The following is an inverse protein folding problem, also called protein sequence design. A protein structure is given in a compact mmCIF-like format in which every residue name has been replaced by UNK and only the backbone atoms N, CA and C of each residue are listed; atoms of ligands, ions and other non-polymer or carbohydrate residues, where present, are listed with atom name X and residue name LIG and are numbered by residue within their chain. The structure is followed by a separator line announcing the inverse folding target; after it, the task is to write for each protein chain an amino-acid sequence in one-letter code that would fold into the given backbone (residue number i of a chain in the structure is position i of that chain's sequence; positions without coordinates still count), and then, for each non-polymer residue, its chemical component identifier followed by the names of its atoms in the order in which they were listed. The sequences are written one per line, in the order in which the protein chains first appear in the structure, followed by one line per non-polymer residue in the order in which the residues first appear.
data_IF_115357921429
#
_entry.id   IF_115357921429
#
_cell.length_a   1.000
_cell.length_b   1.000
_cell.length_c   1.000
_cell.angle_alpha   90.00
_cell.angle_beta   90.00
_cell.angle_gamma   90.00
#
_symmetry.space_group_name_H-M   'P 1'
#
loop_
_entity.id
_entity.type
_entity.pdbx_description
1 polymer ?
#
# COMPACT_ATOMS: atom_id res chain seq x y z
N UNK A 1 -13.23 46.83 -24.52
CA UNK A 1 -13.71 47.50 -23.71
C UNK A 1 -12.93 47.66 -22.05
N UNK A 2 -12.90 46.38 -21.51
CA UNK A 2 -12.32 46.45 -19.96
C UNK A 2 -10.78 46.78 -20.18
N UNK A 3 -10.13 46.15 -20.71
CA UNK A 3 -8.70 46.26 -21.04
C UNK A 3 -8.58 47.92 -21.07
N UNK A 4 -9.58 48.47 -21.71
CA UNK A 4 -9.73 49.98 -21.89
C UNK A 4 -9.79 50.78 -20.88
N UNK A 5 -10.61 50.25 -19.79
CA UNK A 5 -11.20 50.79 -18.66
C UNK A 5 -9.86 50.48 -17.31
N UNK A 6 -9.46 49.79 -17.84
CA UNK A 6 -7.73 49.36 -16.71
C UNK A 6 -6.92 50.42 -17.07
N UNK A 7 -6.53 50.43 -18.61
CA UNK A 7 -5.76 51.56 -18.69
C UNK A 7 -6.21 53.00 -18.27
N UNK A 8 -7.16 53.46 -18.71
CA UNK A 8 -7.98 54.74 -18.50
C UNK A 8 -7.41 55.39 -16.92
N UNK A 9 -8.13 54.11 -16.01
CA UNK A 9 -7.71 54.00 -14.30
C UNK A 9 -6.74 54.55 -14.38
N UNK A 10 -5.71 53.62 -14.62
CA UNK A 10 -3.73 54.18 -14.35
C UNK A 10 -3.63 55.26 -14.58
N UNK A 11 -3.58 55.61 -16.08
CA UNK A 11 -3.07 56.96 -16.87
C UNK A 11 -3.64 58.14 -16.14
N UNK A 12 -5.31 57.97 -15.68
CA UNK A 12 -5.94 59.25 -15.09
C UNK A 12 -5.15 59.41 -13.95
N UNK A 13 -4.87 58.23 -12.77
CA UNK A 13 -4.82 58.38 -11.47
C UNK A 13 -3.25 59.35 -11.09
N UNK A 14 -2.39 58.42 -12.48
CA UNK A 14 -0.86 59.20 -12.14
C UNK A 14 -1.51 60.68 -13.25
N UNK A 15 -2.00 60.71 -13.94
CA UNK A 15 -2.15 62.37 -14.32
C UNK A 15 -2.49 63.08 -13.18
N UNK A 16 -3.80 62.88 -12.28
CA UNK A 16 -3.95 63.32 -11.45
C UNK A 16 -2.65 63.55 -9.92
N UNK A 17 -1.95 62.45 -9.87
CA UNK A 17 -1.05 62.74 -9.15
C UNK A 17 0.00 63.63 -9.68
N UNK A 18 0.36 63.56 -10.64
CA UNK A 18 1.09 64.49 -11.41
C UNK A 18 0.48 65.96 -11.34
N UNK A 19 -0.52 65.97 -11.43
CA UNK A 19 -0.93 67.60 -11.96
C UNK A 19 -1.30 67.60 -10.35
N UNK A 20 -1.47 67.52 -9.44
CA UNK A 20 -1.77 67.88 -8.12
C UNK A 20 -0.46 68.58 -7.77
N UNK A 21 0.98 67.38 -7.86
CA UNK A 21 2.78 67.80 -7.75
C UNK A 21 2.95 69.27 -7.96
N UNK A 22 2.75 68.94 -10.19
CA UNK A 22 3.04 70.37 -10.38
C UNK A 22 2.43 71.42 -9.52
N UNK A 23 0.92 71.42 -9.46
CA UNK A 23 0.70 72.85 -8.64
C UNK A 23 1.21 73.15 -7.69
N UNK A 24 1.67 72.04 -6.46
CA UNK A 24 2.25 72.14 -5.45
C UNK A 24 3.64 72.98 -5.79
N UNK A 25 4.79 72.18 -6.41
CA UNK A 25 6.01 72.91 -6.90
C UNK A 25 5.76 74.38 -7.42
N UNK A 26 4.72 74.12 -8.47
CA UNK A 26 4.60 75.85 -9.04
C UNK A 26 4.79 77.24 -7.94
N UNK A 27 3.76 76.38 -6.95
CA UNK A 27 3.67 77.28 -6.24
C UNK A 27 4.39 77.84 -4.74
N UNK A 28 5.42 76.73 -5.04
CA UNK A 28 6.74 77.07 -3.89
C UNK A 28 8.05 77.50 -4.75
N UNK A 29 8.36 76.60 -6.16
CA UNK A 29 9.10 77.33 -6.84
C UNK A 29 9.00 77.34 -8.65
N UNK A 30 8.84 78.66 -8.81
CA UNK A 30 8.22 79.35 -9.94
C UNK A 30 9.27 79.04 -11.18
N UNK A 31 10.47 78.78 -10.83
CA UNK A 31 11.29 78.49 -12.32
C UNK A 31 11.52 77.23 -12.38
N UNK A 32 10.79 75.98 -11.86
CA UNK A 32 11.04 74.74 -12.49
C UNK A 32 9.86 74.06 -13.32
N UNK A 33 8.88 74.60 -13.26
CA UNK A 33 7.72 74.29 -14.09
C UNK A 33 8.14 73.91 -15.59
N UNK A 34 9.03 74.30 -16.26
CA UNK A 34 9.30 73.59 -17.39
C UNK A 34 9.88 71.71 -17.29
N UNK A 35 10.65 71.70 -16.29
CA UNK A 35 11.72 70.14 -16.16
C UNK A 35 10.44 69.69 -15.44
N UNK A 36 9.59 70.25 -14.59
CA UNK A 36 8.65 69.11 -13.80
C UNK A 36 7.99 68.63 -14.72
N UNK A 37 7.16 69.75 -16.24
CA UNK A 37 6.46 69.11 -17.12
C UNK A 37 7.21 67.66 -17.59
N UNK A 38 8.12 67.55 -17.87
CA UNK A 38 9.41 66.57 -18.72
C UNK A 38 9.03 65.30 -18.38
N UNK A 39 8.97 65.68 -16.57
CA UNK A 39 9.39 64.61 -15.45
C UNK A 39 7.78 63.90 -15.50
N UNK A 40 6.73 64.95 -15.99
CA UNK A 40 5.59 64.44 -15.94
C UNK A 40 5.46 63.26 -16.91
N UNK A 41 5.76 64.12 -18.16
CA UNK A 41 5.56 63.22 -19.57
C UNK A 41 5.99 61.88 -19.71
N UNK A 42 7.31 61.99 -18.87
CA UNK A 42 8.57 60.93 -18.81
C UNK A 42 7.74 59.70 -17.59
N UNK A 43 7.09 59.96 -16.71
CA UNK A 43 6.22 59.52 -16.19
C UNK A 43 5.03 58.80 -16.36
N UNK A 44 4.41 59.59 -17.44
CA UNK A 44 2.90 58.75 -18.14
C UNK A 44 3.51 57.54 -19.08
N UNK A 45 4.39 58.18 -19.93
CA UNK A 45 5.14 57.21 -20.89
C UNK A 45 5.43 55.60 -20.06
N UNK A 46 6.23 55.97 -19.41
CA UNK A 46 6.66 54.88 -18.40
C UNK A 46 5.51 54.30 -17.95
N UNK A 47 4.28 54.85 -17.23
CA UNK A 47 2.83 53.87 -16.33
C UNK A 47 2.12 53.39 -17.85
N UNK A 48 2.20 54.02 -19.67
CA UNK A 48 1.83 53.16 -20.27
C UNK A 48 2.63 52.37 -20.56
N UNK A 49 3.75 52.09 -20.77
CA UNK A 49 4.85 51.01 -21.11
C UNK A 49 4.46 49.85 -20.06
N UNK A 50 4.23 49.84 -18.83
CA UNK A 50 4.45 49.03 -17.75
C UNK A 50 3.15 48.65 -17.62
N UNK A 51 1.87 49.65 -18.05
CA UNK A 51 0.07 48.95 -18.28
C UNK A 51 0.03 47.88 -19.18
N UNK A 52 0.71 48.07 -20.58
CA UNK A 52 0.90 47.16 -21.72
C UNK A 52 1.74 46.17 -21.87
N UNK A 53 3.06 46.16 -20.84
CA UNK A 53 3.60 45.26 -20.24
C UNK A 53 2.78 44.04 -19.38
N UNK A 54 2.56 44.65 -18.29
CA UNK A 54 1.76 43.65 -17.44
C UNK A 54 0.47 42.58 -18.11
N UNK A 55 -0.62 43.80 -19.37
CA UNK A 55 -2.07 43.17 -19.82
C UNK A 55 -1.38 42.14 -21.09
N UNK A 56 -0.07 42.19 -21.02
CA UNK A 56 0.88 41.22 -22.48
C UNK A 56 0.98 40.31 -21.31
N UNK A 57 1.91 39.79 -20.41
CA UNK A 57 2.15 39.33 -19.14
C UNK A 57 1.00 38.23 -18.75
N UNK A 58 -0.20 39.04 -18.33
CA UNK A 58 -1.60 38.39 -17.38
C UNK A 58 -2.19 37.44 -18.70
N UNK A 59 -2.20 38.05 -20.29
CA UNK A 59 -2.98 37.28 -21.30
C UNK A 59 -1.76 36.22 -21.59
N UNK A 60 -0.84 36.25 -21.77
CA UNK A 60 0.29 34.99 -21.27
C UNK A 60 0.00 34.04 -20.74
N UNK A 61 -0.19 34.32 -19.05
CA UNK A 61 0.00 33.73 -18.38
C UNK A 61 -1.47 32.99 -18.28
N UNK A 62 -2.72 33.63 -18.64
CA UNK A 62 -4.02 32.91 -18.74
C UNK A 62 -4.87 33.01 -20.02
N UNK A 63 -3.90 32.18 -21.10
CA UNK A 63 -4.14 31.78 -22.06
C UNK A 63 -4.75 32.10 -23.14
N UNK A 64 -4.51 33.45 -23.06
CA UNK A 64 -4.93 34.42 -23.85
C UNK A 64 -5.95 35.69 -23.62
N UNK A 65 -7.00 34.89 -22.53
CA UNK A 65 -7.72 35.55 -21.93
C UNK A 65 -7.76 37.04 -21.37
N UNK A 66 -8.38 37.74 -21.24
CA UNK A 66 -7.96 39.02 -20.14
C UNK A 66 -9.29 39.59 -19.69
N UNK A 67 -9.37 38.89 -18.63
CA UNK A 67 -11.22 38.82 -17.56
C UNK A 67 -10.21 39.54 -15.97
N UNK A 68 -11.73 39.87 -15.67
CA UNK A 68 -11.25 41.21 -14.52
C UNK A 68 -10.82 40.60 -13.20
N UNK A 69 -10.89 39.04 -13.12
CA UNK A 69 -10.25 38.11 -12.32
C UNK A 69 -8.86 37.63 -12.47
N UNK A 70 -8.51 37.70 -13.43
CA UNK A 70 -7.03 37.48 -14.13
C UNK A 70 -6.02 39.27 -14.08
N UNK A 71 -6.85 39.91 -14.07
CA UNK A 71 -6.77 41.50 -13.85
C UNK A 71 -6.23 42.17 -12.50
N UNK A 72 -7.07 41.67 -11.37
CA UNK A 72 -6.76 41.96 -10.13
C UNK A 72 -5.84 41.79 -9.51
N UNK A 73 -5.12 42.69 -8.80
CA UNK A 73 -3.58 42.66 -7.82
C UNK A 73 -3.90 41.71 -6.87
N UNK A 74 -5.36 41.55 -6.76
CA UNK A 74 -5.63 40.08 -5.42
C UNK A 74 -6.37 39.08 -6.06
N UNK A 75 -5.26 38.19 -5.52
CA UNK A 75 -5.83 36.74 -5.97
C UNK A 75 -6.31 35.94 -5.03
N UNK A 76 -8.25 34.95 -5.37
CA UNK A 76 -8.62 34.54 -4.31
C UNK A 76 -8.75 32.73 -5.34
N UNK A 77 -8.28 31.85 -4.58
CA UNK A 77 -8.63 30.89 -4.39
C UNK A 77 -9.27 29.62 -3.47
N UNK A 78 -9.84 29.11 -4.32
CA UNK A 78 -10.48 28.53 -3.01
C UNK A 78 -10.65 26.44 -3.96
N UNK A 79 -10.09 25.62 -2.96
CA UNK A 79 -9.77 24.12 -3.33
C UNK A 79 -10.19 23.36 -2.79
N UNK A 80 -11.18 22.92 -2.85
CA UNK A 80 -11.50 21.35 -2.22
C UNK A 80 -10.57 20.35 -2.05
N UNK A 81 -10.40 19.75 -0.70
CA UNK A 81 -9.35 18.50 -1.09
C UNK A 81 -9.95 17.19 -0.51
N UNK A 82 -9.88 15.97 -0.93
CA UNK A 82 -10.47 14.81 -0.58
C UNK A 82 -9.42 14.15 1.12
N UNK A 83 -9.02 15.09 1.58
CA UNK A 83 -8.17 14.58 2.39
C UNK A 83 -8.32 15.38 3.98
N UNK A 84 -7.84 14.70 5.44
CA UNK A 84 -7.39 15.41 6.40
C UNK A 84 -7.56 16.52 6.58
N UNK A 85 -7.50 17.31 7.45
CA UNK A 85 -7.21 18.79 7.50
C UNK A 85 -5.83 19.07 7.70
N UNK A 86 -5.89 18.45 9.00
CA UNK A 86 -3.75 18.07 8.81
C UNK A 86 -3.48 18.02 7.61
N UNK A 87 -3.25 16.71 7.08
CA UNK A 87 -2.66 16.66 5.64
C UNK A 87 -2.79 17.47 4.52
N UNK A 88 -3.86 17.91 4.22
CA UNK A 88 -4.31 18.90 3.56
C UNK A 88 -3.49 20.44 3.99
N UNK A 89 -2.89 20.41 4.98
CA UNK A 89 -2.03 22.01 5.80
C UNK A 89 -0.91 21.27 5.48
N UNK A 90 -0.13 20.09 5.56
CA UNK A 90 1.05 20.01 5.61
C UNK A 90 1.70 19.42 4.09
N UNK A 91 0.42 19.34 2.71
CA UNK A 91 0.45 19.52 1.49
C UNK A 91 0.67 21.08 1.07
N UNK A 92 -0.56 21.67 1.73
CA UNK A 92 -0.13 23.29 1.21
C UNK A 92 1.38 24.02 1.90
N UNK A 93 1.49 23.55 2.92
CA UNK A 93 2.53 24.40 3.29
C UNK A 93 4.14 23.90 2.72
N UNK A 94 4.10 22.95 2.04
CA UNK A 94 4.73 22.22 1.22
C UNK A 94 5.23 23.14 -0.36
N UNK A 95 3.94 23.26 -0.50
CA UNK A 95 3.82 24.17 -1.94
C UNK A 95 3.86 25.42 -1.73
N UNK A 96 3.68 26.25 -0.90
CA UNK A 96 3.59 27.27 -0.21
C UNK A 96 5.54 27.76 -0.43
N UNK A 97 6.23 26.79 0.59
CA UNK A 97 7.02 26.46 0.54
C UNK A 97 8.43 26.31 -0.54
N UNK A 98 8.22 26.26 -1.61
CA UNK A 98 8.25 26.00 -2.96
C UNK A 98 8.50 27.21 -3.76
N UNK A 99 7.43 28.43 -3.33
CA UNK A 99 7.76 29.43 -3.71
C UNK A 99 9.03 30.24 -4.07
N UNK A 100 9.02 31.11 -5.52
CA UNK A 100 10.28 31.67 -4.95
C UNK A 100 10.38 32.94 -4.91
N UNK A 101 11.56 33.51 -3.85
CA UNK A 101 11.30 34.84 -3.48
C UNK A 101 10.73 34.54 -2.18
N UNK A 102 10.56 33.73 -1.30
CA UNK A 102 9.57 34.13 -0.08
C UNK A 102 11.07 34.19 0.80
N UNK A 103 10.70 35.47 1.90
CA UNK A 103 11.59 35.98 2.63
C UNK A 103 10.79 35.54 4.12
N UNK A 104 9.78 35.21 4.25
CA UNK A 104 9.25 35.16 5.48
C UNK A 104 7.97 33.73 5.69
N UNK A 105 7.81 33.13 6.40
CA UNK A 105 7.11 32.09 6.83
C UNK A 105 6.18 31.47 8.04
N UNK A 106 5.22 32.25 8.24
CA UNK A 106 4.80 31.75 9.43
C UNK A 106 3.63 30.53 9.37
N UNK A 107 3.87 29.43 9.94
CA UNK A 107 2.67 28.21 9.66
C UNK A 107 2.43 27.95 11.50
N UNK A 108 0.81 27.94 11.49
CA UNK A 108 0.40 27.71 12.62
C UNK A 108 -0.14 26.33 12.75
N UNK A 109 0.01 25.29 12.97
CA UNK A 109 -0.88 23.89 12.41
C UNK A 109 -1.98 23.56 13.39
N UNK A 110 -2.22 24.55 14.46
CA UNK A 110 -3.81 23.89 15.13
C UNK A 110 -4.45 24.76 14.81
N UNK A 111 -3.94 25.98 14.10
CA UNK A 111 -5.13 27.18 13.55
C UNK A 111 -5.40 26.85 11.85
N UNK A 112 -4.58 25.67 11.56
CA UNK A 112 -3.99 25.90 9.98
C UNK A 112 -4.01 26.91 9.15
N UNK A 113 -3.61 27.51 9.26
CA UNK A 113 -3.44 28.93 8.74
C UNK A 113 -1.28 29.38 8.05
N UNK A 114 -1.42 29.56 7.44
CA UNK A 114 -0.05 29.64 6.78
C UNK A 114 0.19 30.77 6.07
N UNK A 115 0.99 32.21 7.01
CA UNK A 115 1.28 33.59 6.44
C UNK A 115 2.46 33.41 5.70
N UNK A 116 2.74 33.98 4.14
CA UNK A 116 3.87 33.95 3.82
C UNK A 116 4.14 35.78 3.22
N UNK A 117 5.62 35.57 3.52
CA UNK A 117 5.61 37.17 3.01
C UNK A 117 6.30 36.57 1.43
N UNK A 118 6.34 37.25 0.55
CA UNK A 118 7.48 36.68 -0.70
C UNK A 118 7.49 38.01 -1.64
N UNK A 119 9.14 37.89 -2.02
CA UNK A 119 9.28 39.50 -2.66
C UNK A 119 8.89 39.30 -4.38
N UNK A 120 8.94 40.52 -4.30
CA UNK A 120 8.60 40.91 -6.03
C UNK A 120 9.80 40.40 -6.91
N UNK A 121 10.04 39.65 -7.77
CA UNK A 121 10.56 39.01 -8.54
C UNK A 121 10.41 39.61 -9.88
N UNK A 122 11.24 41.21 -10.06
CA UNK A 122 11.32 42.05 -11.28
C UNK A 122 10.99 40.98 -12.70
N UNK A 123 10.10 40.82 -13.22
CA UNK A 123 9.66 39.76 -14.26
C UNK A 123 10.67 40.47 -15.55
N UNK A 124 11.16 42.05 -15.51
CA UNK A 124 11.56 42.63 -16.90
C UNK A 124 12.95 43.09 -16.74
N UNK A 125 13.82 42.52 -14.82
CA UNK A 125 15.31 42.97 -15.17
C UNK A 125 15.35 44.48 -14.77
N UNK A 126 14.47 45.45 -14.45
CA UNK A 126 14.20 47.11 -14.84
C UNK A 126 15.33 47.41 -13.23
N UNK A 127 15.99 46.29 -12.46
CA UNK A 127 17.29 46.64 -11.65
C UNK A 127 18.05 48.03 -12.24
N UNK A 128 17.88 48.08 -13.17
CA UNK A 128 19.05 49.53 -13.75
C UNK A 128 18.49 50.51 -13.41
N UNK A 129 17.24 50.63 -13.27
CA UNK A 129 16.61 52.40 -12.29
C UNK A 129 16.92 52.44 -11.10
N UNK A 130 16.97 51.34 -10.35
CA UNK A 130 17.31 50.97 -9.00
C UNK A 130 16.55 52.52 -7.92
N UNK A 131 16.94 53.48 -7.64
CA UNK A 131 16.45 54.49 -6.84
C UNK A 131 15.51 55.40 -8.06
N UNK A 132 15.73 55.65 -9.22
CA UNK A 132 15.20 56.61 -9.80
C UNK A 132 13.67 55.60 -10.72
N UNK A 133 13.37 54.67 -10.33
CA UNK A 133 12.37 53.87 -10.40
C UNK A 133 10.66 54.75 -9.83
N UNK A 134 10.39 55.52 -10.06
CA UNK A 134 9.02 56.69 -9.52
C UNK A 134 8.06 55.44 -8.96
N UNK A 135 7.66 54.76 -9.31
CA UNK A 135 6.90 53.45 -8.77
C UNK A 135 7.18 52.50 -7.63
N UNK A 136 8.69 52.36 -7.64
CA UNK A 136 9.32 51.74 -6.13
C UNK A 136 9.26 52.86 -5.63
N UNK A 137 9.04 53.89 -5.24
CA UNK A 137 9.15 55.05 -4.38
C UNK A 137 7.79 54.88 -3.54
N UNK A 138 6.58 54.75 -4.09
CA UNK A 138 5.22 54.89 -3.08
C UNK A 138 4.67 53.30 -2.94
N UNK A 139 5.29 52.26 -3.64
CA UNK A 139 4.64 51.22 -3.72
C UNK A 139 5.65 49.52 -3.32
N UNK A 140 4.95 48.86 -2.69
CA UNK A 140 5.63 47.76 -1.84
C UNK A 140 6.07 46.64 -2.63
N UNK A 141 7.27 46.41 -3.12
CA UNK A 141 7.47 45.30 -3.53
C UNK A 141 7.82 43.63 -2.96
N UNK A 142 6.24 43.74 -2.21
CA UNK A 142 6.85 42.52 -1.37
C UNK A 142 4.57 42.39 -1.25
N UNK A 143 4.54 40.93 -1.69
CA UNK A 143 3.21 39.85 -1.63
C UNK A 143 3.06 39.45 -0.53
N UNK A 144 2.00 39.03 0.23
CA UNK A 144 1.50 38.61 1.21
C UNK A 144 0.62 37.56 0.83
N UNK A 145 0.95 35.87 1.18
CA UNK A 145 -0.25 34.93 0.86
C UNK A 145 -0.30 34.43 2.27
N UNK A 146 -1.80 34.67 2.31
CA UNK A 146 -2.51 33.95 3.12
C UNK A 146 -3.71 32.56 3.02
N UNK A 147 -2.88 31.51 3.30
CA UNK A 147 -3.24 30.21 3.55
C UNK A 147 -4.17 29.91 4.57
N UNK A 148 -5.52 29.47 4.47
CA UNK A 148 -6.45 28.68 5.51
C UNK A 148 -6.65 27.09 5.01
N UNK A 149 -6.91 26.49 6.05
CA UNK A 149 -7.41 25.10 6.00
C UNK A 149 -8.41 25.26 6.85
N UNK A 150 -9.62 25.17 6.08
CA UNK A 150 -11.34 24.18 6.70
C UNK A 150 -11.73 23.35 6.95
N UNK A 151 -11.75 22.99 8.21
CA UNK A 151 -11.88 21.56 8.47
C UNK A 151 -13.62 20.91 7.87
N UNK A 152 -13.50 19.70 6.96
CA UNK A 152 -15.50 19.21 7.00
C UNK A 152 -15.18 17.82 7.20
N UNK A 153 -16.55 17.20 7.09
CA UNK A 153 -16.82 16.15 7.29
C UNK A 153 -16.09 14.85 6.19
N UNK A 154 -14.91 14.82 6.44
CA UNK A 154 -13.71 13.63 5.51
C UNK A 154 -13.20 14.77 4.47
N UNK A 155 -13.85 15.74 4.01
CA UNK A 155 -13.19 16.81 3.11
C UNK A 155 -12.72 18.14 3.46
N UNK A 156 -11.41 18.59 3.00
CA UNK A 156 -11.10 19.70 3.19
C UNK A 156 -10.91 20.42 2.39
N UNK A 157 -11.86 21.67 2.69
CA UNK A 157 -11.42 23.36 2.50
C UNK A 157 -10.34 23.79 2.16
N UNK A 158 -9.60 24.13 1.37
CA UNK A 158 -8.29 25.15 1.16
C UNK A 158 -8.58 26.60 0.69
N UNK A 159 -8.26 27.62 1.61
CA UNK A 159 -8.40 28.93 0.63
C UNK A 159 -7.28 29.76 0.85
N UNK A 160 -7.07 30.25 -0.24
CA UNK A 160 -5.92 31.31 -0.92
C UNK A 160 -6.07 32.54 -1.26
N UNK A 161 -5.27 33.50 -0.15
CA UNK A 161 -5.15 34.79 -0.84
C UNK A 161 -3.86 35.23 -1.19
N UNK A 162 -3.46 36.17 -2.16
CA UNK A 162 -2.39 36.72 -2.74
C UNK A 162 -2.57 37.91 -2.99
N UNK A 163 -1.93 38.79 -1.85
CA UNK A 163 -2.16 40.23 -1.91
C UNK A 163 -1.12 41.11 -2.43
N UNK A 164 -0.74 42.14 -2.61
CA UNK A 164 0.24 43.58 -2.40
C UNK A 164 0.29 43.98 -0.70
N UNK A 165 1.63 43.66 -0.04
CA UNK A 165 2.07 43.98 0.96
C UNK A 165 1.90 45.67 0.92
N UNK A 166 1.04 46.25 0.20
CA UNK A 166 0.99 47.68 0.18
C UNK A 166 -0.76 48.05 0.61
N UNK A 167 -0.85 49.45 1.06
CA UNK A 167 -2.39 49.57 1.43
C UNK A 167 -3.17 49.85 0.19
N UNK A 168 -4.77 49.39 0.63
CA UNK A 168 -5.41 49.60 -0.49
C UNK A 168 -5.73 50.63 -1.55
N UNK A 169 -5.18 52.14 -1.21
CA UNK A 169 -4.84 52.81 -1.83
C UNK A 169 -4.07 52.76 -2.97
N UNK A 170 -3.00 52.06 -2.91
CA UNK A 170 -1.78 52.00 -3.87
C UNK A 170 -2.61 51.14 -5.65
N UNK A 171 -3.71 49.95 -5.01
CA UNK A 171 -4.26 49.53 -6.02
C UNK A 171 -4.42 50.49 -6.98
N UNK A 172 -4.23 51.73 -7.36
CA UNK A 172 -5.38 52.65 -8.29
C UNK A 172 -3.95 52.84 -9.05
N UNK A 173 -2.70 53.14 -8.29
CA UNK A 173 -1.63 53.72 -9.05
C UNK A 173 -0.59 52.40 -9.25
N UNK A 174 -0.76 51.32 -8.70
CA UNK A 174 -0.07 50.17 -8.99
C UNK A 174 -0.41 49.07 -10.17
N UNK A 175 0.91 48.38 -10.97
CA UNK A 175 -0.11 47.23 -11.34
C UNK A 175 1.13 46.14 -10.81
N UNK A 176 0.75 44.89 -10.29
CA UNK A 176 1.13 43.34 -9.91
C UNK A 176 1.71 42.80 -10.88
N UNK A 177 2.52 43.43 -11.87
CA UNK A 177 2.94 42.89 -13.33
C UNK A 177 2.47 41.44 -13.55
N UNK A 178 1.23 40.68 -13.00
CA UNK A 178 0.87 39.46 -13.08
C UNK A 178 1.57 38.54 -12.26
N UNK A 179 2.63 38.83 -11.23
CA UNK A 179 3.31 37.58 -9.85
C UNK A 179 1.89 37.28 -8.97
N UNK A 180 1.17 38.39 -8.24
CA UNK A 180 -0.01 37.45 -7.28
C UNK A 180 -1.12 36.28 -8.82
N UNK A 181 -1.11 36.43 -10.00
CA UNK A 181 -1.66 35.17 -10.62
C UNK A 181 -0.99 34.19 -10.77
N UNK A 182 0.53 34.35 -10.88
CA UNK A 182 1.68 33.52 -11.31
C UNK A 182 1.77 32.39 -9.83
N UNK A 183 1.64 33.04 -8.84
CA UNK A 183 1.79 32.71 -7.56
C UNK A 183 0.68 31.68 -7.41
N UNK A 184 -0.41 32.02 -7.60
CA UNK A 184 -1.61 31.63 -7.54
C UNK A 184 -1.54 30.09 -8.51
N UNK A 185 -1.39 30.13 -9.50
CA UNK A 185 -1.26 29.21 -10.41
C UNK A 185 -0.39 28.30 -10.10
N UNK A 186 1.07 29.06 -9.63
CA UNK A 186 1.75 27.76 -8.98
C UNK A 186 1.72 27.19 -7.82
N UNK A 187 0.92 27.75 -7.06
CA UNK A 187 0.66 26.99 -5.68
C UNK A 187 -0.51 26.37 -6.03
N UNK A 188 -1.59 26.58 -6.76
CA UNK A 188 -2.45 25.61 -7.23
C UNK A 188 -2.09 24.23 -8.09
N UNK A 189 -1.42 24.53 -9.13
CA UNK A 189 -0.46 23.56 -9.75
C UNK A 189 0.61 22.69 -8.78
N UNK A 190 0.83 23.22 -8.03
CA UNK A 190 1.56 22.11 -6.78
C UNK A 190 0.83 21.58 -5.82
N UNK A 191 -0.22 22.20 -5.71
CA UNK A 191 -1.11 21.03 -4.31
C UNK A 191 -1.92 19.82 -5.58
N UNK A 192 -2.52 20.27 -6.89
CA UNK A 192 -2.93 19.71 -7.92
C UNK A 192 -1.80 18.38 -8.03
N UNK A 193 -0.63 18.27 -8.00
CA UNK A 193 0.53 17.33 -8.75
C UNK A 193 0.26 16.65 -7.34
N UNK A 194 0.84 16.88 -6.25
CA UNK A 194 0.71 16.59 -4.63
C UNK A 194 -0.23 15.46 -4.26
N UNK A 195 -1.71 15.96 -4.73
CA UNK A 195 -3.02 15.36 -4.49
C UNK A 195 -2.98 14.11 -5.64
N UNK A 196 -2.08 13.86 -6.77
CA UNK A 196 -2.80 12.95 -7.77
C UNK A 196 -1.22 11.99 -7.60
N UNK A 197 0.20 12.14 -7.20
CA UNK A 197 0.90 11.52 -6.65
C UNK A 197 0.59 10.91 -5.08
N UNK A 198 0.14 11.23 -4.55
CA UNK A 198 -0.65 10.75 -3.42
C UNK A 198 -1.62 9.40 -3.88
N UNK A 199 -2.85 10.33 -4.42
CA UNK A 199 -3.59 8.85 -5.06
C UNK A 199 -2.52 7.78 -5.52
N UNK A 200 -1.96 7.65 -6.28
CA UNK A 200 -1.13 7.20 -7.05
C UNK A 200 -0.51 6.23 -5.69
N UNK A 201 -0.07 6.78 -4.84
CA UNK A 201 0.80 6.02 -3.84
C UNK A 201 -0.55 5.06 -3.40
N UNK A 202 -1.73 5.31 -3.21
CA UNK A 202 -2.35 4.89 -2.48
C UNK A 202 -3.00 3.23 -3.33
N UNK A 203 -3.43 3.66 -4.58
CA UNK A 203 -3.71 2.44 -5.43
C UNK A 203 -2.75 1.64 -5.97
N UNK A 204 -1.68 2.07 -5.98
CA UNK A 204 -0.80 0.89 -5.93
C UNK A 204 0.28 -0.02 -4.87
N UNK A 205 -0.31 0.24 -3.47
CA UNK A 205 -0.74 -0.40 -2.70
C UNK A 205 -2.08 -1.20 -2.39
N UNK A 206 -3.00 -0.90 -2.63
CA UNK A 206 -4.27 -1.45 -2.92
C UNK A 206 -4.06 -2.36 -4.00
N UNK A 207 -3.53 -2.41 -4.94
CA UNK A 207 -3.26 -3.22 -6.34
C UNK A 207 -1.48 -4.36 -5.91
N UNK A 208 -1.00 -4.15 -5.09
CA UNK A 208 -0.13 -5.02 -4.81
C UNK A 208 -0.85 -6.09 -3.75
N UNK A 209 -1.74 -5.46 -2.91
CA UNK A 209 -2.27 -6.24 -1.94
C UNK A 209 -3.24 -7.26 -2.82
N UNK A 210 -4.01 -7.18 -3.55
CA UNK A 210 -4.54 -7.67 -4.40
C UNK A 210 -3.91 -8.97 -5.16
N UNK A 211 -3.04 -8.40 -6.03
CA UNK A 211 -1.86 -9.38 -6.01
C UNK A 211 -1.57 -10.78 -5.60
N UNK A 212 -1.02 -10.48 -4.65
CA UNK A 212 -0.50 -11.09 -2.88
C UNK A 212 -1.75 -11.97 -2.93
N UNK A 213 -3.30 -11.61 -2.54
CA UNK A 213 -4.43 -12.52 -2.42
C UNK A 213 -4.04 -13.31 -3.36
N UNK A 214 -4.13 -12.76 -5.03
CA UNK A 214 -4.79 -13.97 -5.82
C UNK A 214 -3.69 -15.35 -6.29
N UNK A 215 -2.34 -14.77 -5.86
CA UNK A 215 -1.23 -15.61 -5.70
C UNK A 215 -1.42 -16.37 -4.75
N UNK A 216 -2.02 -16.23 -3.34
CA UNK A 216 -1.90 -17.31 -2.33
C UNK A 216 -3.14 -17.95 -3.18
N UNK A 217 -4.41 -17.74 -3.28
CA UNK A 217 -5.21 -18.30 -3.56
C UNK A 217 -4.88 -19.41 -4.61
N UNK A 218 -3.96 -19.39 -5.60
CA UNK A 218 -3.96 -20.26 -6.70
C UNK A 218 -2.65 -21.04 -5.90
N UNK A 219 -1.71 -20.49 -5.36
CA UNK A 219 -1.20 -21.46 -4.64
C UNK A 219 -2.16 -22.84 -3.62
N UNK A 220 -2.74 -22.41 -2.98
CA UNK A 220 -3.64 -22.96 -2.50
C UNK A 220 -4.45 -24.10 -3.52
N UNK A 221 -4.75 -23.74 -4.65
CA UNK A 221 -5.79 -24.75 -5.65
C UNK A 221 -4.84 -25.37 -6.43
N UNK A 222 -3.91 -25.06 -6.38
CA UNK A 222 -2.61 -26.34 -6.83
C UNK A 222 -2.83 -26.99 -6.16
N UNK A 223 -2.48 -26.86 -4.67
CA UNK A 223 -2.55 -27.58 -3.75
C UNK A 223 -3.47 -28.83 -3.22
N UNK A 224 -4.98 -28.19 -2.98
CA UNK A 224 -6.37 -28.61 -2.87
C UNK A 224 -6.43 -29.99 -4.05
N UNK A 225 -5.91 -29.93 -4.94
CA UNK A 225 -5.67 -31.57 -5.94
C UNK A 225 -5.28 -32.78 -5.50
N UNK A 226 -4.57 -32.53 -4.20
CA UNK A 226 -4.22 -34.04 -3.51
C UNK A 226 -4.45 -34.08 -1.99
N UNK A 227 -4.99 -33.20 -1.67
CA UNK A 227 -5.58 -33.27 -0.06
C UNK A 227 -6.79 -33.40 -0.09
N UNK A 228 -7.22 -34.46 0.71
CA UNK A 228 -8.77 -34.14 1.23
C UNK A 228 -9.38 -33.04 1.41
N UNK A 229 -9.79 -32.39 0.75
CA UNK A 229 -10.52 -30.85 0.34
C UNK A 229 -11.37 -30.62 2.23
N UNK A 230 -11.93 -31.11 2.60
CA UNK A 230 -12.78 -31.09 3.90
C UNK A 230 -11.69 -31.21 5.32
N UNK A 231 -10.61 -31.98 5.21
CA UNK A 231 -9.69 -31.37 6.24
C UNK A 231 -8.83 -30.41 5.96
N UNK A 232 -8.37 -29.76 4.85
CA UNK A 232 -8.13 -28.06 4.74
C UNK A 232 -8.87 -27.32 5.06
N UNK A 233 -10.17 -27.27 4.59
CA UNK A 233 -11.28 -26.30 4.83
C UNK A 233 -11.37 -26.44 6.78
N UNK A 234 -11.52 -27.31 7.35
CA UNK A 234 -11.80 -27.75 8.71
C UNK A 234 -10.71 -26.74 9.77
N UNK A 235 -9.32 -27.02 8.56
CA UNK A 235 -8.07 -26.92 9.33
C UNK A 235 -7.83 -24.93 9.52
N UNK A 236 -8.43 -24.40 8.00
CA UNK A 236 -8.21 -22.92 7.47
C UNK A 236 -9.24 -22.63 9.13
N UNK A 237 -9.91 -22.90 9.05
CA UNK A 237 -11.70 -22.02 9.80
C UNK A 237 -11.80 -22.81 11.32
N UNK A 238 -10.66 -23.63 11.82
CA UNK A 238 -9.65 -23.57 13.05
C UNK A 238 -9.26 -22.46 13.26
N UNK A 239 -7.92 -22.66 12.67
CA UNK A 239 -7.08 -21.31 13.01
C UNK A 239 -7.45 -20.19 12.26
N UNK A 240 -8.62 -19.68 11.55
CA UNK A 240 -9.13 -18.62 11.52
C UNK A 240 -10.01 -18.44 12.90
N UNK A 241 -10.34 -19.21 13.53
CA UNK A 241 -11.21 -19.28 15.06
C UNK A 241 -9.86 -19.41 16.12
N UNK A 242 -8.58 -19.71 16.15
CA UNK A 242 -7.36 -19.60 16.79
C UNK A 242 -6.44 -18.09 17.02
N UNK A 243 -6.80 -17.37 15.48
CA UNK A 243 -6.30 -16.33 15.40
C UNK A 243 -6.64 -14.85 16.23
N UNK A 244 -7.70 -15.30 16.65
CA UNK A 244 -8.72 -14.41 17.65
C UNK A 244 -8.71 -14.64 19.13
N UNK A 245 -8.58 -15.82 19.47
CA UNK A 245 -8.51 -16.80 20.74
C UNK A 245 -6.97 -17.09 21.53
N UNK A 246 -6.43 -17.73 20.40
CA UNK A 246 -4.89 -17.81 20.79
C UNK A 246 -3.93 -17.79 19.56
N UNK A 247 -3.31 -16.99 19.22
CA UNK A 247 -2.61 -16.79 18.30
C UNK A 247 -1.47 -17.11 17.95
N UNK A 248 -0.85 -18.31 19.26
CA UNK A 248 0.63 -18.43 19.02
C UNK A 248 0.13 -20.14 18.49
N UNK A 249 -1.06 -20.67 19.06
CA UNK A 249 -1.82 -22.40 18.34
C UNK A 249 -1.92 -21.70 17.29
N UNK A 250 -2.52 -20.41 16.68
CA UNK A 250 -2.59 -20.29 15.15
C UNK A 250 -1.54 -20.71 14.46
N UNK A 251 -0.61 -19.63 14.75
CA UNK A 251 0.55 -19.82 14.14
C UNK A 251 1.37 -21.31 14.23
N UNK A 252 1.43 -22.26 15.22
CA UNK A 252 1.92 -23.49 15.00
C UNK A 252 0.95 -24.34 14.23
N UNK A 253 -0.43 -24.10 14.04
CA UNK A 253 -0.97 -25.01 13.15
C UNK A 253 -1.43 -24.58 11.81
N UNK A 254 -0.70 -23.24 11.37
CA UNK A 254 -0.51 -22.86 10.23
C UNK A 254 1.20 -23.58 9.69
N UNK A 255 2.27 -23.37 10.64
CA UNK A 255 3.41 -23.77 10.37
C UNK A 255 3.40 -25.65 9.87
N UNK A 256 2.55 -26.20 10.67
CA UNK A 256 2.42 -27.31 10.88
C UNK A 256 1.45 -27.98 9.03
N UNK A 257 0.18 -27.28 8.77
CA UNK A 257 -0.10 -27.24 7.54
C UNK A 257 1.24 -26.97 6.41
N UNK A 258 1.45 -26.24 6.53
CA UNK A 258 3.00 -25.82 5.14
C UNK A 258 3.72 -26.81 5.25
N UNK A 259 3.73 -27.43 6.35
CA UNK A 259 4.90 -28.43 6.50
C UNK A 259 4.19 -30.00 5.76
N UNK A 260 2.70 -30.15 6.24
CA UNK A 260 2.07 -31.03 5.25
C UNK A 260 1.71 -30.94 4.09
N UNK A 261 1.10 -29.48 3.63
CA UNK A 261 1.85 -29.26 2.41
C UNK A 261 2.47 -29.96 1.62
N UNK A 262 3.66 -29.14 1.57
CA UNK A 262 5.09 -29.31 1.18
C UNK A 262 5.57 -30.12 1.38
N UNK A 263 5.26 -31.64 1.74
CA UNK A 263 5.50 -32.67 1.60
C UNK A 263 4.56 -33.63 0.79
N UNK A 264 3.22 -33.38 0.84
CA UNK A 264 1.96 -33.28 -0.38
C UNK A 264 2.40 -33.35 -1.66
N UNK A 265 3.36 -32.62 -1.80
CA UNK A 265 3.55 -31.70 -3.26
C UNK A 265 4.00 -33.29 -4.02
N UNK A 266 3.52 -33.46 -5.48
CA UNK A 266 4.34 -34.47 -6.41
C UNK A 266 5.79 -33.63 -6.62
N UNK A 267 6.66 -34.90 -6.33
CA UNK A 267 8.11 -34.69 -7.44
C UNK A 267 8.11 -34.98 -8.39
N UNK A 268 8.93 -33.73 -8.77
CA UNK A 268 8.68 -33.61 -10.64
C UNK A 268 9.27 -35.02 -11.14
N UNK A 269 9.94 -36.33 -10.56
CA UNK A 269 10.77 -37.26 -11.44
C UNK A 269 10.03 -38.14 -10.78
N UNK A 270 8.55 -38.96 -10.72
CA UNK A 270 8.40 -39.86 -10.39
C UNK A 270 8.95 -41.04 -9.24
N UNK A 271 10.24 -40.60 -8.81
CA UNK A 271 10.78 -41.15 -7.77
C UNK A 271 9.77 -41.87 -5.94
N UNK A 272 10.50 -43.32 -6.07
CA UNK A 272 9.32 -43.59 -4.58
C UNK A 272 9.88 -42.62 -3.31
N UNK A 273 9.15 -42.48 -2.13
CA UNK A 273 9.48 -41.68 -1.49
C UNK A 273 10.33 -42.43 -0.46
N UNK A 274 10.86 -42.03 0.73
CA UNK A 274 11.00 -42.44 1.65
C UNK A 274 10.02 -42.70 3.17
N UNK A 275 10.71 -43.67 4.12
CA UNK A 275 9.69 -43.65 5.15
C UNK A 275 9.79 -42.22 6.19
N UNK A 276 11.19 -41.71 5.81
CA UNK A 276 11.41 -40.22 6.80
C UNK A 276 10.16 -39.08 6.01
N UNK A 277 10.15 -38.77 4.76
CA UNK A 277 9.35 -38.05 4.00
C UNK A 277 7.71 -38.55 4.09
N UNK A 278 7.50 -39.85 4.38
CA UNK A 278 6.18 -40.30 5.10
C UNK A 278 5.79 -39.65 6.26
N UNK A 279 6.95 -40.12 7.45
CA UNK A 279 6.59 -39.69 8.76
C UNK A 279 6.66 -38.53 8.71
N UNK A 280 7.32 -37.43 8.63
CA UNK A 280 7.49 -36.20 8.49
C UNK A 280 5.97 -35.70 7.89
N UNK A 281 5.54 -36.13 6.80
CA UNK A 281 3.98 -35.61 6.59
C UNK A 281 2.78 -36.15 7.48
N UNK A 282 3.02 -37.48 7.76
CA UNK A 282 2.00 -38.24 8.77
C UNK A 282 2.31 -37.25 10.43
N UNK A 283 3.37 -36.79 10.86
CA UNK A 283 3.54 -36.19 11.65
C UNK A 283 2.85 -34.94 11.88
N UNK A 284 2.93 -33.76 10.69
CA UNK A 284 2.72 -32.75 10.26
C UNK A 284 1.25 -32.66 10.51
N UNK A 285 0.40 -33.61 9.79
CA UNK A 285 -1.06 -33.83 9.89
C UNK A 285 -1.63 -34.08 11.40
N UNK A 286 -0.61 -35.23 11.88
CA UNK A 286 -1.13 -35.63 13.52
C UNK A 286 -1.04 -34.37 14.56
N UNK A 287 0.26 -33.67 14.23
CA UNK A 287 0.31 -32.61 15.32
C UNK A 287 -1.10 -31.20 14.90
N UNK A 288 -1.51 -31.41 13.74
CA UNK A 288 -2.53 -30.70 12.96
C UNK A 288 -4.10 -30.77 13.84
N UNK A 289 -3.80 -31.92 14.52
CA UNK A 289 -5.42 -32.72 15.18
C UNK A 289 -5.08 -32.74 16.10
N UNK A 290 -3.70 -32.86 16.95
CA UNK A 290 -3.64 -32.78 18.21
C UNK A 290 -4.15 -31.38 18.50
N UNK A 291 -3.58 -30.01 17.99
CA UNK A 291 -3.89 -28.99 18.35
C UNK A 291 -5.77 -28.81 18.29
N UNK A 292 -6.54 -29.38 17.36
CA UNK A 292 -8.20 -29.80 16.91
C UNK A 292 -8.49 -30.38 18.29
N UNK A 293 -8.08 -31.45 18.60
CA UNK A 293 -8.49 -32.48 19.21
C UNK A 293 -8.02 -31.90 21.01
N UNK A 294 -6.86 -31.36 20.97
CA UNK A 294 -6.66 -30.59 22.50
C UNK A 294 -5.49 -32.04 23.05
N UNK A 295 -6.29 -32.10 24.51
CA UNK A 295 -5.40 -33.16 25.48
C UNK A 295 -6.09 -34.80 25.04
N UNK A 296 -7.12 -34.53 23.92
CA UNK A 296 -7.61 -35.92 23.57
C UNK A 296 -6.96 -36.77 22.70
N UNK A 297 -5.65 -35.98 22.01
CA UNK A 297 -4.86 -37.15 21.25
C UNK A 297 -3.66 -37.09 21.63
N UNK A 298 -3.34 -38.72 21.98
CA UNK A 298 -2.04 -38.66 22.38
C UNK A 298 -0.98 -39.14 21.42
N UNK A 299 0.14 -39.00 20.99
CA UNK A 299 1.00 -39.50 19.72
C UNK A 299 2.15 -39.81 20.67
N UNK A 300 2.78 -40.99 19.82
CA UNK A 300 3.93 -41.79 20.52
C UNK A 300 4.22 -42.51 19.08
N UNK A 301 5.65 -41.99 18.86
CA UNK A 301 6.32 -42.27 17.16
C UNK A 301 7.93 -42.69 17.69
N UNK A 302 7.97 -43.92 17.58
CA UNK A 302 9.35 -44.84 17.64
C UNK A 302 9.51 -45.54 16.40
N UNK A 303 10.11 -44.43 15.09
CA UNK A 303 10.77 -45.17 14.16
C UNK A 303 12.18 -44.85 14.22
N UNK A 304 13.54 -45.63 14.47
CA UNK A 304 14.62 -45.47 14.16
C UNK A 304 15.19 -44.91 13.00
N UNK A 305 15.73 -43.90 13.02
CA UNK A 305 16.74 -43.10 12.34
C UNK A 305 17.22 -43.41 11.10
N UNK A 306 17.84 -44.55 11.16
CA UNK A 306 18.35 -45.73 10.41
C UNK A 306 17.26 -46.02 8.99
N UNK A 307 16.01 -46.39 9.60
CA UNK A 307 14.83 -46.83 8.58
C UNK A 307 14.71 -45.93 8.04
N UNK A 308 14.69 -44.27 8.58
CA UNK A 308 13.92 -43.30 7.52
C UNK A 308 14.15 -43.24 6.05
N UNK A 309 15.59 -43.97 5.71
CA UNK A 309 15.72 -43.94 4.03
C UNK A 309 15.20 -44.89 3.39
N UNK A 310 14.43 -45.60 4.43
CA UNK A 310 13.49 -46.46 3.40
C UNK A 310 12.89 -46.63 2.12
N UNK A 311 12.87 -47.13 1.17
CA UNK A 311 11.93 -46.63 0.44
C UNK A 311 10.45 -47.22 0.45
N UNK A 312 9.89 -46.07 0.03
CA UNK A 312 7.91 -46.60 -0.03
C UNK A 312 7.51 -45.35 -1.17
N UNK A 313 6.47 -45.97 -1.22
CA UNK A 313 5.60 -45.47 -2.40
C UNK A 313 4.64 -44.15 -1.70
N UNK A 314 4.91 -43.25 -2.05
CA UNK A 314 3.79 -41.84 -1.17
C UNK A 314 2.29 -42.05 -0.98
N UNK A 315 2.22 -41.84 0.28
CA UNK A 315 0.88 -41.85 0.78
C UNK A 315 0.80 -42.94 1.36
N UNK A 316 1.85 -43.97 1.53
CA UNK A 316 1.58 -44.85 1.91
C UNK A 316 0.95 -44.86 3.39
N UNK A 317 2.28 -44.62 4.28
CA UNK A 317 1.70 -44.17 5.73
C UNK A 317 0.65 -43.50 6.47
N UNK A 318 0.25 -42.37 5.47
CA UNK A 318 -0.44 -41.32 5.77
C UNK A 318 -2.18 -41.56 5.49
N UNK A 319 -2.18 -42.73 4.76
CA UNK A 319 -3.34 -43.39 4.36
C UNK A 319 -3.67 -44.02 5.58
N UNK A 320 -2.80 -44.64 6.48
CA UNK A 320 -2.94 -45.48 7.63
C UNK A 320 -3.29 -44.79 8.98
N UNK A 321 -2.60 -43.43 9.07
CA UNK A 321 -2.73 -42.60 9.99
C UNK A 321 -3.87 -42.37 9.97
N UNK A 322 -4.53 -41.52 8.51
CA UNK A 322 -6.12 -41.18 8.48
C UNK A 322 -6.66 -42.26 8.93
N UNK A 323 -6.77 -43.69 8.38
CA UNK A 323 -7.86 -44.45 8.75
C UNK A 323 -7.99 -44.71 10.54
N UNK A 324 -6.44 -44.30 11.12
CA UNK A 324 -6.84 -44.90 12.47
C UNK A 324 -7.70 -43.50 13.13
N UNK A 325 -6.95 -42.32 12.57
CA UNK A 325 -8.15 -41.30 13.38
C UNK A 325 -9.41 -41.20 13.05
N UNK A 326 -9.59 -41.35 11.70
CA UNK A 326 -11.21 -41.03 11.07
C UNK A 326 -12.12 -42.22 11.81
N UNK A 327 -11.66 -43.71 11.63
CA UNK A 327 -12.53 -44.67 11.99
C UNK A 327 -12.44 -45.14 13.38
N UNK A 328 -10.83 -44.68 14.16
CA UNK A 328 -10.90 -45.19 15.15
C UNK A 328 -10.93 -44.36 16.46
N UNK A 329 -10.41 -42.91 16.36
CA UNK A 329 -10.72 -41.91 17.45
C UNK A 329 -11.70 -40.75 17.15
N UNK A 330 -11.36 -40.38 15.86
CA UNK A 330 -12.52 -39.28 15.59
C UNK A 330 -14.45 -39.63 16.33
N UNK A 331 -14.61 -41.44 16.06
CA UNK A 331 -15.96 -41.37 16.22
C UNK A 331 -16.04 -41.67 18.20
N UNK A 332 -14.78 -41.94 18.65
CA UNK A 332 -15.04 -42.13 19.86
C UNK A 332 -14.55 -41.19 20.74
N UNK A 333 -16.01 -40.44 21.91
CA UNK A 333 -15.88 -39.39 22.98
C UNK A 333 -14.44 -39.92 23.94
N UNK A 334 -13.82 -38.86 24.16
CA UNK A 334 -12.53 -39.12 25.07
C UNK A 334 -11.03 -39.14 24.92
N UNK A 335 -9.61 -39.65 25.36
CA UNK A 335 -8.80 -39.71 24.85
C UNK A 335 -8.32 -41.09 23.99
N UNK A 336 -7.27 -40.78 23.09
CA UNK A 336 -7.16 -41.68 22.59
C UNK A 336 -5.48 -41.46 22.22
N UNK A 337 -4.43 -42.43 21.85
CA UNK A 337 -3.30 -42.92 21.59
C UNK A 337 -3.33 -43.22 20.20
N UNK A 338 -1.91 -42.50 19.12
CA UNK A 338 -1.87 -43.24 17.86
C UNK A 338 -0.57 -43.65 18.08
N UNK A 339 -0.21 -44.77 17.63
CA UNK A 339 1.26 -45.16 17.78
C UNK A 339 2.11 -45.19 16.23
N UNK A 340 3.04 -45.10 15.98
CA UNK A 340 3.87 -45.48 14.97
C UNK A 340 5.09 -45.62 15.28
N UNK A 341 5.47 -47.10 14.41
CA UNK A 341 6.50 -47.71 14.87
C UNK A 341 7.08 -48.38 13.63
N UNK A 342 8.66 -48.23 13.67
CA UNK A 342 9.28 -48.82 12.58
C UNK A 342 9.96 -49.85 12.99
N UNK A 343 9.99 -51.31 12.57
CA UNK A 343 11.37 -51.91 12.91
C UNK A 343 11.48 -52.92 11.69
N UNK A 344 13.05 -53.31 11.82
CA UNK A 344 13.45 -53.86 10.65
C UNK A 344 14.17 -55.65 11.05
N UNK A 345 13.35 -56.46 10.54
CA UNK A 345 13.19 -57.92 10.30
C UNK A 345 14.00 -58.44 9.20
N UNK A 346 15.11 -59.07 9.23
CA UNK A 346 16.04 -59.25 7.99
C UNK A 346 16.12 -58.11 7.29
N UNK A 347 15.78 -58.59 5.48
CA UNK A 347 15.38 -58.26 4.59
C UNK A 347 14.26 -56.93 4.67
N UNK A 348 13.52 -57.10 5.98
CA UNK A 348 11.86 -56.40 5.32
C UNK A 348 11.94 -55.28 6.48
N UNK A 349 11.12 -54.04 6.06
CA UNK A 349 11.24 -53.25 7.26
C UNK A 349 9.65 -53.04 7.50
N UNK A 350 9.49 -53.09 8.71
CA UNK A 350 7.87 -53.16 8.88
C UNK A 350 7.09 -52.11 9.38
N UNK A 351 6.46 -51.30 9.05
CA UNK A 351 6.15 -50.02 9.44
C UNK A 351 4.42 -50.32 9.98
N UNK A 352 4.46 -49.65 11.46
CA UNK A 352 3.07 -50.11 12.04
C UNK A 352 2.16 -49.14 12.35
N UNK A 353 1.00 -48.58 12.54
CA UNK A 353 -0.04 -47.67 12.62
C UNK A 353 -0.77 -48.43 13.49
N UNK A 354 -0.79 -47.94 15.03
CA UNK A 354 -2.03 -48.82 15.96
C UNK A 354 -2.65 -47.48 16.87
N UNK A 355 -3.80 -47.90 16.64
CA UNK A 355 -4.62 -47.04 17.70
C UNK A 355 -5.10 -47.55 18.96
N UNK A 356 -5.77 -46.74 19.58
CA UNK A 356 -6.68 -47.17 20.92
C UNK A 356 -8.43 -47.04 20.37
N UNK A 357 -8.94 -46.99 19.69
CA UNK A 357 -10.17 -46.52 18.94
C UNK A 357 -11.22 -47.69 19.16
N UNK A 358 -12.46 -47.37 18.46
CA UNK A 358 -13.25 -48.47 18.56
C UNK A 358 -12.62 -49.66 17.57
N UNK A 359 -11.57 -49.97 17.15
CA UNK A 359 -11.65 -51.47 16.54
C UNK A 359 -11.98 -51.71 15.39
N UNK A 360 -12.24 -52.88 14.73
CA UNK A 360 -13.08 -53.09 13.50
C UNK A 360 -14.64 -53.20 13.58
N UNK A 361 -15.32 -51.88 13.38
CA UNK A 361 -16.38 -51.54 12.77
C UNK A 361 -16.69 -52.67 11.39
N UNK A 362 -17.89 -53.15 11.73
CA UNK A 362 -18.50 -54.42 10.33
C UNK A 362 -18.96 -53.90 9.62
N UNK A 363 -18.62 -52.68 9.25
CA UNK A 363 -19.01 -51.77 8.18
C UNK A 363 -18.11 -51.21 7.43
N UNK A 364 -16.58 -50.85 7.94
CA UNK A 364 -15.61 -50.49 7.55
C UNK A 364 -14.22 -51.31 7.21
N UNK A 365 -14.93 -52.68 6.63
CA UNK A 365 -13.77 -53.87 6.23
C UNK A 365 -13.33 -53.27 4.75
N UNK A 366 -12.63 -53.21 4.78
CA UNK A 366 -11.45 -52.67 3.88
C UNK A 366 -12.56 -51.21 2.68
N UNK A 367 -12.07 -50.36 3.43
CA UNK A 367 -12.72 -48.82 2.24
C UNK A 367 -11.18 -48.27 1.02
N UNK A 368 -11.56 -47.92 0.39
CA UNK A 368 -10.93 -47.91 -0.94
C UNK A 368 -9.73 -47.17 -0.37
N UNK A 369 -9.05 -46.37 0.66
CA UNK A 369 -7.80 -46.36 0.43
C UNK A 369 -6.88 -47.52 0.66
N UNK A 370 -7.44 -48.43 2.00
CA UNK A 370 -6.75 -49.46 1.85
C UNK A 370 -6.50 -50.57 1.02
N UNK A 371 -7.09 -50.74 -0.33
CA UNK A 371 -7.35 -51.88 -0.98
C UNK A 371 -6.59 -50.34 -2.09
N UNK A 372 -6.13 -49.20 -2.52
CA UNK A 372 -5.57 -48.92 -3.54
C UNK A 372 -4.52 -48.97 -2.66
N UNK A 373 -3.99 -48.70 -1.30
CA UNK A 373 -2.20 -48.96 -0.70
C UNK A 373 -2.03 -50.37 -1.34
N UNK A 374 -2.77 -51.16 -1.13
CA UNK A 374 -2.42 -53.21 -1.93
C UNK A 374 -2.37 -53.16 -2.74
N UNK A 375 -2.96 -52.29 -3.61
CA UNK A 375 -2.75 -52.54 -5.41
C UNK A 375 -1.34 -51.56 -5.62
N UNK A 376 -1.18 -50.72 -4.88
CA UNK A 376 -0.03 -50.08 -5.59
C UNK A 376 1.48 -50.83 -4.86
N UNK A 377 1.09 -51.20 -3.52
CA UNK A 377 2.11 -52.42 -2.81
C UNK A 377 2.44 -53.20 -3.83
N UNK A 378 1.46 -53.55 -4.52
CA UNK A 378 1.75 -55.27 -5.53
C UNK A 378 2.11 -54.20 -6.69
N UNK A 379 1.93 -53.42 -7.68
CA UNK A 379 2.39 -52.81 -8.40
C UNK A 379 3.77 -52.63 -8.70
N UNK A 380 4.83 -51.97 -7.23
CA UNK A 380 5.65 -51.94 -6.94
C UNK A 380 6.66 -52.79 -6.67
N UNK A 381 6.06 -53.45 -5.78
CA UNK A 381 6.91 -54.98 -4.85
C UNK A 381 6.32 -56.08 -5.26
N UNK A 382 5.01 -56.26 -5.78
CA UNK A 382 4.43 -57.68 -6.26
C UNK A 382 4.66 -58.28 -4.94
N UNK A 383 4.52 -59.85 -4.40
CA UNK A 383 4.61 -60.42 -3.37
C UNK A 383 5.59 -59.76 -2.53
N UNK A 384 6.20 -58.86 -2.84
CA UNK A 384 7.93 -58.99 -1.33
C UNK A 384 7.26 -57.65 -0.47
N UNK A 385 5.84 -57.20 -0.97
CA UNK A 385 5.29 -56.11 -0.25
C UNK A 385 4.04 -56.79 0.46
N UNK A 386 3.82 -56.58 2.38
CA UNK A 386 2.58 -57.04 2.50
C UNK A 386 1.63 -55.84 3.04
N UNK A 387 0.27 -55.77 3.59
CA UNK A 387 -0.02 -55.05 4.38
C UNK A 387 -1.19 -56.06 5.19
N UNK A 388 -0.94 -55.71 6.78
CA UNK A 388 -1.70 -56.58 7.37
C UNK A 388 -2.10 -55.84 8.22
N UNK A 389 -3.54 -55.82 8.74
CA UNK A 389 -4.23 -55.41 9.08
C UNK A 389 -4.81 -56.04 10.53
N UNK A 390 -4.96 -55.98 11.95
CA UNK A 390 -4.64 -56.75 12.99
C UNK A 390 -5.61 -56.00 13.84
N UNK A 391 -6.11 -56.22 14.73
CA UNK A 391 -6.81 -55.87 16.12
C UNK A 391 -5.98 -55.24 17.27
N UNK A 392 -6.06 -54.29 17.67
CA UNK A 392 -4.82 -53.81 18.86
C UNK A 392 -5.60 -54.33 20.13
N UNK A 393 -4.70 -54.67 20.94
CA UNK A 393 -5.02 -55.01 22.74
C UNK A 393 -4.94 -53.44 23.56
N UNK A 394 -5.57 -53.37 24.39
CA UNK A 394 -6.94 -54.03 25.08
C UNK A 394 -7.82 -53.76 23.52
N UNK A 395 -8.25 -52.81 23.01
CA UNK A 395 -8.92 -52.04 21.85
C UNK A 395 -7.91 -51.43 20.40
N UNK A 396 -9.37 -51.31 19.38
CA UNK A 396 -8.23 -50.71 18.45
C UNK A 396 -7.62 -51.11 16.99
N UNK A 397 -7.18 -51.34 16.23
CA UNK A 397 -6.63 -51.33 15.12
C UNK A 397 -4.90 -51.59 15.30
N UNK A 398 -4.60 -51.82 14.20
CA UNK A 398 -2.75 -52.11 13.98
C UNK A 398 -2.95 -52.61 12.22
N UNK A 399 -2.35 -51.69 11.50
CA UNK A 399 -2.12 -51.74 10.21
C UNK A 399 -0.71 -51.69 9.99
N UNK A 400 -0.23 -52.58 9.39
CA UNK A 400 1.32 -52.89 9.13
C UNK A 400 1.73 -53.00 7.68
N UNK A 401 2.46 -51.84 7.13
CA UNK A 401 3.65 -52.10 5.82
C UNK A 401 4.22 -52.97 6.43
N UNK A 402 4.94 -54.11 5.40
CA UNK A 402 6.16 -54.26 5.27
C UNK A 402 6.94 -54.51 3.47
N UNK A 403 7.53 -53.88 3.67
CA UNK A 403 8.25 -53.45 2.54
C UNK A 403 10.22 -53.87 2.43
N UNK A 404 10.34 -54.29 1.34
CA UNK A 404 11.98 -54.81 1.41
C UNK A 404 12.81 -53.14 1.98
N UNK A 405 13.76 -53.38 2.41
CA UNK A 405 14.41 -52.29 2.63
C UNK A 405 15.30 -52.14 1.55
N UNK A 406 15.79 -52.72 0.29
CA UNK A 406 16.12 -52.02 -0.53
C UNK A 406 15.44 -52.60 -1.88
N UNK A 407 14.88 -51.43 -2.71
CA UNK A 407 14.47 -51.69 -3.61
C UNK A 407 14.93 -52.87 -4.82
N UNK A 408 14.05 -54.42 -4.80
CA UNK A 408 14.30 -54.88 -5.60
C UNK A 408 14.64 -54.42 -7.08
N UNK A 409 15.89 -54.00 -7.68
CA UNK A 409 16.07 -53.49 -8.86
C UNK A 409 15.54 -53.46 -9.88
N UNK A 410 15.15 -52.58 -10.34
CA UNK A 410 14.29 -51.94 -11.10
C UNK A 410 15.34 -52.16 -12.85
N UNK A 411 14.93 -53.06 -13.57
CA UNK A 411 15.14 -53.08 -15.04
C UNK A 411 14.37 -51.71 -15.69
N UNK A 412 15.86 -51.46 -15.92
CA UNK A 412 15.49 -50.23 -16.81
C UNK A 412 14.69 -50.79 -18.00
N UNK A 413 13.66 -50.53 -18.04
CA UNK A 413 12.76 -50.29 -20.18
C UNK A 413 12.94 -49.15 -20.27
N UNK A 414 14.37 -49.72 -20.78
CA UNK A 414 14.14 -48.03 -22.32
C UNK A 414 13.31 -47.88 -23.25
#
# INVERSE_FOLDING_TARGET
MRSFLFYARLVIAWYLLFLVLFIAADWIWAPLGNAMALVGLVTVIFVIIRAHSHLRRVRMLNGGKLDATALASRQHRQIEMPFEADEAFDLLEAAIRKLPGIEHIDSVRNRLEVRAVVTYSDPYGIKLLGRYDPMGWIVSQRNRVLATVTRGDGNSSLTLIFEPASAPWSDWLQVDDGINLEHAKAVTHAITLAMAEHRRGEQAAAAQTITEKELAIAKLSLLQAQVEPHFLYNTLANAQYLVRSDAAAADEMLGHLIQYLRHSLPRTDHALSTLGDELERSRAYLEILKIRMGPRLTLQIDVPDELLATPMPPMMLQTLVENAIKHGLEPRPGEGTVWIFARRHAALVAVTVADDGLGFNTQASGGIGLKNVRERLQLIYGAAATLVIAANFPQGVAATISVPADVPGGQHHG
#
